data_IF_872731174384
#
_entry.id   IF_872731174384
#
_cell.length_a   1.000
_cell.length_b   1.000
_cell.length_c   1.000
_cell.angle_alpha   90.00
_cell.angle_beta   90.00
_cell.angle_gamma   90.00
#
_symmetry.space_group_name_H-M   'P 1'
#
loop_
_entity.id
_entity.type
_entity.pdbx_description
1 polymer ?
#
# COMPACT_ATOMS: atom_id res chain seq x y z
N UNK A 1 4.15 12.00 -7.04
CA UNK A 1 4.58 13.31 -6.39
C UNK A 1 5.80 12.80 -6.07
N UNK A 2 6.50 13.09 -6.05
CA UNK A 2 8.12 13.57 -6.27
C UNK A 2 8.08 14.25 -4.60
N UNK A 3 9.18 13.19 -3.70
CA UNK A 3 9.20 13.55 -2.23
C UNK A 3 10.78 12.88 -2.00
N UNK A 4 11.58 13.77 -1.60
CA UNK A 4 13.02 13.60 -0.91
C UNK A 4 13.14 12.69 -0.98
N UNK A 5 14.25 11.60 -0.76
CA UNK A 5 14.09 9.82 -0.06
C UNK A 5 14.11 9.84 1.59
N UNK A 6 12.80 10.16 1.91
CA UNK A 6 13.28 9.43 3.61
C UNK A 6 13.39 8.05 3.46
N UNK A 7 14.13 7.52 4.94
CA UNK A 7 13.90 6.13 4.88
C UNK A 7 13.01 6.09 5.64
N UNK A 8 11.58 6.09 4.93
CA UNK A 8 10.12 5.97 5.71
C UNK A 8 10.19 3.80 6.02
N UNK A 9 10.01 4.44 7.56
CA UNK A 9 10.04 3.23 8.37
C UNK A 9 10.77 2.22 8.56
N UNK A 10 11.37 1.85 9.74
CA UNK A 10 12.15 0.60 9.53
C UNK A 10 11.80 -0.93 8.98
N UNK A 11 11.49 -1.25 7.81
CA UNK A 11 10.89 -2.25 7.52
C UNK A 11 11.38 -2.72 6.25
N UNK A 12 12.73 -3.54 6.45
CA UNK A 12 13.79 -4.78 5.96
C UNK A 12 12.99 -5.34 4.32
N UNK A 13 11.55 -4.67 4.02
CA UNK A 13 11.34 -6.25 3.13
C UNK A 13 10.93 -5.25 1.89
N UNK A 14 10.26 -3.90 1.80
CA UNK A 14 9.95 -3.35 0.85
C UNK A 14 10.63 -2.50 -0.44
N UNK A 15 10.54 -3.43 -1.72
CA UNK A 15 11.48 -2.98 -3.17
C UNK A 15 10.67 -1.46 -2.88
N UNK A 16 12.00 -0.99 -3.36
CA UNK A 16 11.98 0.48 -3.71
C UNK A 16 13.37 1.02 -4.23
N UNK A 17 13.75 1.39 -5.15
CA UNK A 17 14.68 2.34 -5.69
C UNK A 17 14.75 3.51 -5.35
N UNK A 18 15.91 4.18 -5.45
CA UNK A 18 16.49 5.58 -5.27
C UNK A 18 15.61 6.22 -6.29
N UNK A 19 14.81 5.96 -7.56
CA UNK A 19 14.68 6.42 -8.45
C UNK A 19 12.69 6.69 -8.34
N UNK A 20 12.19 5.64 -6.97
CA UNK A 20 11.10 5.48 -6.97
C UNK A 20 10.30 6.29 -6.00
N UNK A 21 9.38 6.77 -6.89
CA UNK A 21 8.26 8.26 -6.30
C UNK A 21 7.06 7.30 -4.94
N UNK A 22 7.65 6.40 -4.84
CA UNK A 22 6.57 6.01 -3.67
C UNK A 22 7.46 4.10 -3.61
N UNK A 23 6.66 3.87 -2.06
CA UNK A 23 7.35 2.42 -1.78
C UNK A 23 5.63 1.70 -2.13
N UNK A 24 6.22 0.46 -2.15
CA UNK A 24 4.89 -0.68 -2.21
C UNK A 24 4.40 -0.50 -1.11
N UNK A 25 3.09 -0.70 -0.81
CA UNK A 25 1.96 -1.46 0.17
C UNK A 25 1.62 -2.49 0.47
N UNK A 26 2.02 -3.73 1.39
CA UNK A 26 1.68 -4.85 0.92
C UNK A 26 0.77 -5.29 2.32
N UNK A 27 -0.36 -5.76 2.16
CA UNK A 27 -1.52 -6.46 2.94
C UNK A 27 -0.75 -7.46 3.81
N UNK A 28 -1.43 -7.74 4.74
CA UNK A 28 -0.93 -8.55 5.92
C UNK A 28 -1.48 -9.79 6.29
N UNK A 29 -2.54 -9.86 5.04
CA UNK A 29 -3.68 -11.06 4.67
C UNK A 29 -4.01 -11.00 3.27
N UNK A 30 -4.25 -12.23 3.39
CA UNK A 30 -5.02 -12.52 1.67
C UNK A 30 -6.86 -11.60 2.03
N UNK A 31 -7.08 -11.25 0.98
CA UNK A 31 -8.40 -10.33 1.15
C UNK A 31 -8.94 -11.32 0.00
N UNK A 32 -10.10 -12.06 0.15
CA UNK A 32 -11.43 -12.18 -0.73
C UNK A 32 -12.06 -11.55 -0.28
N UNK A 33 -12.87 -10.83 -2.11
CA UNK A 33 -13.57 -10.22 -2.68
C UNK A 33 -14.55 -11.15 -3.23
N UNK A 34 -15.57 -11.27 -2.70
CA UNK A 34 -17.13 -12.46 -2.93
C UNK A 34 -18.12 -12.04 -4.00
N UNK A 35 -18.16 -10.16 -3.90
CA UNK A 35 -18.94 -9.65 -4.95
C UNK A 35 -18.64 -8.67 -5.66
N UNK A 36 -19.14 -8.39 -6.63
CA UNK A 36 -18.82 -7.36 -8.01
C UNK A 36 -18.68 -6.38 -6.93
N UNK A 37 -17.40 -5.22 -7.10
CA UNK A 37 -18.00 -3.89 -6.58
C UNK A 37 -18.17 -3.67 -5.09
N UNK A 38 -17.65 -4.84 -4.73
CA UNK A 38 -17.20 -5.22 -3.06
C UNK A 38 -15.98 -4.19 -2.69
N UNK A 39 -16.16 -3.55 -1.74
CA UNK A 39 -15.30 -2.94 -1.17
C UNK A 39 -14.65 -3.01 0.34
N UNK A 40 -13.33 -2.80 0.56
CA UNK A 40 -12.64 -3.32 1.42
C UNK A 40 -11.33 -2.36 1.88
N UNK A 41 -11.43 -2.13 3.19
CA UNK A 41 -10.90 -1.52 4.13
C UNK A 41 -9.94 -2.15 4.48
N UNK A 42 -8.18 -2.49 4.65
CA UNK A 42 -7.37 -3.55 4.68
C UNK A 42 -6.13 -2.61 5.42
N UNK A 43 -5.81 -3.67 6.04
CA UNK A 43 -4.48 -3.45 7.03
C UNK A 43 -2.89 -3.29 6.12
N UNK A 44 -2.49 -2.48 5.91
CA UNK A 44 -0.95 -2.71 6.03
C UNK A 44 0.04 -3.07 7.36
N UNK A 45 1.19 -3.34 6.56
CA UNK A 45 2.56 -3.50 7.36
C UNK A 45 3.10 -2.10 8.40
N UNK A 46 2.22 -1.19 7.45
CA UNK A 46 3.25 -0.21 8.04
C UNK A 46 1.99 0.43 9.19
N UNK A 47 2.52 1.59 10.22
CA UNK A 47 1.80 2.08 11.28
C UNK A 47 2.68 3.19 11.61
N UNK A 48 1.96 4.41 11.67
CA UNK A 48 2.10 5.41 12.30
C UNK A 48 3.07 5.95 13.36
N UNK A 49 3.93 7.14 13.21
CA UNK A 49 3.44 8.47 12.80
C UNK A 49 4.41 8.44 11.81
N UNK A 50 4.36 9.19 10.98
CA UNK A 50 4.95 9.58 10.21
C UNK A 50 6.24 10.24 9.69
N UNK A 51 7.41 9.97 9.80
CA UNK A 51 8.65 10.96 9.72
C UNK A 51 8.17 12.37 10.04
N UNK A 52 8.94 13.46 10.69
CA UNK A 52 9.04 14.78 11.09
C UNK A 52 8.48 15.83 9.51
N UNK A 53 7.66 16.41 9.83
CA UNK A 53 7.66 16.73 7.89
C UNK A 53 7.23 16.70 6.79
N UNK A 54 6.81 15.55 6.81
CA UNK A 54 6.33 14.35 5.96
C UNK A 54 4.65 14.54 5.68
N UNK A 55 4.07 14.13 4.69
CA UNK A 55 2.57 14.04 3.90
C UNK A 55 2.53 12.54 4.02
N UNK A 56 1.86 11.35 4.16
CA UNK A 56 1.85 9.73 3.12
C UNK A 56 0.52 10.19 2.17
N UNK A 57 0.70 9.64 1.11
CA UNK A 57 -0.35 9.60 -0.01
C UNK A 57 -0.58 8.39 -0.30
N UNK A 58 -1.48 7.52 -0.62
CA UNK A 58 -1.91 6.38 -0.95
C UNK A 58 -2.34 6.24 -2.78
N UNK A 59 -1.88 5.81 -3.23
CA UNK A 59 -2.52 5.94 -4.87
C UNK A 59 -2.30 4.43 -5.52
N UNK A 60 -2.78 4.11 -6.22
CA UNK A 60 -2.82 3.17 -6.60
C UNK A 60 -1.54 2.64 -7.72
N UNK A 61 -1.37 1.07 -7.89
CA UNK A 61 0.21 1.08 -8.88
C UNK A 61 -0.72 0.53 -10.39
N UNK A 62 0.32 1.39 -11.19
CA UNK A 62 -0.59 0.53 -12.55
C UNK A 62 -0.52 -0.73 -12.98
N UNK A 63 0.10 -1.48 -12.64
CA UNK A 63 -0.29 -2.89 -12.21
C UNK A 63 -1.84 -3.95 -11.39
N UNK A 64 -2.16 -2.85 -10.22
CA UNK A 64 -3.01 -3.30 -9.67
C UNK A 64 -4.46 -3.02 -10.63
N UNK A 65 -4.11 -1.97 -11.18
CA UNK A 65 -5.52 -1.27 -12.14
C UNK A 65 -5.56 -2.22 -13.29
N UNK A 66 -4.71 -3.01 -13.96
CA UNK A 66 -4.77 -3.57 -14.77
C UNK A 66 -5.39 -5.42 -14.78
N UNK A 67 -5.52 -5.24 -13.35
CA UNK A 67 -5.78 -6.56 -12.54
C UNK A 67 -7.67 -6.01 -12.05
N UNK A 68 -8.41 -4.95 -12.41
CA UNK A 68 -9.00 -5.22 -11.90
C UNK A 68 -9.74 -4.41 -10.74
N UNK A 69 -8.56 -3.95 -9.84
CA UNK A 69 -8.08 -4.01 -8.46
C UNK A 69 -7.58 -2.48 -8.78
N UNK A 70 -9.04 -1.68 -7.73
CA UNK A 70 -8.86 -0.05 -7.55
C UNK A 70 -8.84 0.38 -6.16
N UNK A 71 -7.44 1.45 -6.16
CA UNK A 71 -7.62 1.80 -4.72
C UNK A 71 -8.00 3.03 -5.01
N UNK A 72 -8.74 3.46 -3.56
CA UNK A 72 -9.01 5.03 -3.56
C UNK A 72 -7.97 5.94 -2.65
N UNK A 73 -8.31 7.02 -3.55
CA UNK A 73 -7.02 7.74 -2.93
C UNK A 73 -6.97 8.31 -1.51
N UNK A 74 -5.70 7.95 -0.97
CA UNK A 74 -5.45 8.75 0.63
C UNK A 74 -4.61 9.31 0.57
N UNK A 75 -4.92 10.38 1.50
CA UNK A 75 -3.94 11.08 2.30
C UNK A 75 -3.68 10.30 3.99
N UNK A 76 -2.16 10.14 4.73
CA UNK A 76 -2.06 9.83 5.56
C UNK A 76 -1.22 11.39 6.62
N UNK A 77 -2.18 11.53 7.51
CA UNK A 77 -1.56 12.95 8.41
C UNK A 77 0.04 12.46 9.49
N UNK A 78 0.45 13.37 9.92
CA UNK A 78 1.84 13.38 10.12
C UNK A 78 1.91 12.72 11.52
N UNK A 79 0.54 13.27 12.25
CA UNK A 79 0.42 12.61 13.79
C UNK A 79 -0.57 11.29 13.95
N UNK A 80 -0.46 10.82 12.67
CA UNK A 80 -1.59 9.33 12.26
C UNK A 80 -0.66 8.15 13.09
N UNK A 81 -1.05 7.31 14.49
CA UNK A 81 -0.33 6.65 15.01
C UNK A 81 -0.89 5.06 14.78
N UNK A 82 -1.29 4.92 14.08
CA UNK A 82 -2.87 3.90 13.62
C UNK A 82 -2.00 3.19 12.77
N UNK A 83 -2.46 1.83 12.27
CA UNK A 83 -2.02 1.18 11.47
C UNK A 83 -2.73 1.33 10.05
N UNK A 84 -1.69 2.24 9.28
CA UNK A 84 -2.30 2.73 7.87
C UNK A 84 -2.98 1.55 6.81
N UNK A 85 -4.85 2.07 6.47
CA UNK A 85 -5.59 0.86 6.06
C UNK A 85 -5.68 1.63 4.62
N UNK A 86 -5.45 0.80 3.80
CA UNK A 86 -5.84 0.91 2.17
C UNK A 86 -7.42 0.68 1.84
N UNK A 87 -8.41 1.63 1.27
CA UNK A 87 -9.47 0.98 0.67
C UNK A 87 -9.53 1.03 -0.91
N UNK A 88 -9.40 -0.33 -1.41
CA UNK A 88 -9.61 -1.14 -1.61
C UNK A 88 -11.37 -1.70 -2.63
N UNK A 89 -11.81 -1.42 -3.66
CA UNK A 89 -12.67 -2.05 -4.37
C UNK A 89 -11.91 -2.55 -5.79
N UNK A 90 -12.87 -3.82 -6.27
CA UNK A 90 -12.94 -5.01 -7.32
C UNK A 90 -13.77 -4.65 -8.28
N UNK A 91 -13.64 -5.05 -9.47
CA UNK A 91 -14.49 -4.74 -10.59
C UNK A 91 -14.88 -6.25 -10.37
N UNK A 92 -14.64 -7.38 -10.10
CA UNK A 92 -15.21 -8.69 -9.75
C UNK A 92 -14.91 -9.86 -8.78
N UNK A 93 -15.48 -10.16 -8.57
CA UNK A 93 -15.04 -11.34 -7.11
C UNK A 93 -13.46 -12.14 -7.55
N UNK A 94 -12.27 -11.57 -6.69
CA UNK A 94 -11.04 -11.79 -6.85
C UNK A 94 -10.63 -12.17 -5.34
N UNK A 95 -9.16 -12.68 -5.31
CA UNK A 95 -8.23 -12.95 -3.87
C UNK A 95 -7.48 -12.02 -4.50
N UNK A 96 -6.99 -11.17 -3.41
CA UNK A 96 -6.10 -10.56 -3.28
C UNK A 96 -4.53 -11.26 -2.40
N UNK A 97 -3.94 -11.96 -3.13
CA UNK A 97 -2.96 -13.22 -1.96
C UNK A 97 -2.78 -11.97 -1.18
N UNK A 98 -1.55 -12.51 -0.15
CA UNK A 98 -0.85 -11.97 0.84
C UNK A 98 0.84 -12.13 0.25
N UNK A 99 1.20 -11.30 -0.69
CA UNK A 99 3.15 -11.32 -0.93
C UNK A 99 3.62 -10.94 0.27
N UNK A 100 3.74 -12.56 1.02
CA UNK A 100 5.13 -12.26 2.09
C UNK A 100 6.35 -12.90 1.22
N UNK A 101 6.68 -12.54 -0.15
CA UNK A 101 7.37 -13.17 -0.47
C UNK A 101 8.92 -11.52 -0.58
N UNK A 102 9.84 -11.82 0.07
CA UNK A 102 10.76 -11.03 -0.01
C UNK A 102 11.62 -11.64 -1.06
N UNK A 103 11.78 -11.76 -2.37
CA UNK A 103 12.32 -12.41 -3.30
C UNK A 103 13.57 -11.45 -3.08
N UNK A 104 14.59 -11.77 -2.39
CA UNK A 104 16.07 -11.00 -2.65
C UNK A 104 16.68 -11.31 -4.13
N UNK A 105 16.87 -10.44 -4.29
CA UNK A 105 17.26 -10.78 -6.46
C UNK A 105 18.78 -9.76 -6.28
N UNK A 106 19.38 -10.57 -6.21
CA UNK A 106 20.91 -10.89 -6.18
C UNK A 106 21.61 -9.46 -6.83
#
# INVERSE_FOLDING_TARGET
ICCESARIMDHKLIKYTASSAGIDLITQEEIEFKFPMEVKIVPTQFKGPLPLGLVGLIFPRSSAHKKGCFVVPGVIDLDYTGILMIQIWVNLPQVLPCNSSASSST
#
